data_IF_837582916737
#
_entry.id   IF_837582916737
#
_cell.length_a   1.000
_cell.length_b   1.000
_cell.length_c   1.000
_cell.angle_alpha   90.00
_cell.angle_beta   90.00
_cell.angle_gamma   90.00
#
_symmetry.space_group_name_H-M   'P 1'
#
loop_
_entity.id
_entity.type
_entity.pdbx_description
1 polymer ?
#
# COMPACT_ATOMS: atom_id res chain seq x y z
N UNK A 1 32.22 -33.42 -85.67
CA UNK A 1 30.44 -34.20 -86.12
C UNK A 1 29.65 -33.48 -84.83
N UNK A 2 29.17 -32.73 -85.20
CA UNK A 2 28.71 -31.76 -83.78
C UNK A 2 27.28 -31.97 -84.56
N UNK A 3 26.48 -32.05 -82.71
CA UNK A 3 25.20 -32.29 -82.95
C UNK A 3 24.62 -31.20 -81.76
N UNK A 4 24.04 -30.21 -82.30
CA UNK A 4 23.40 -29.58 -81.14
C UNK A 4 21.96 -29.67 -80.97
N UNK A 5 21.30 -29.89 -79.38
CA UNK A 5 20.60 -29.85 -78.93
C UNK A 5 19.47 -28.34 -78.26
N UNK A 6 18.92 -27.68 -79.30
CA UNK A 6 17.90 -26.69 -78.71
C UNK A 6 17.05 -27.33 -77.26
N UNK A 7 17.18 -26.75 -76.05
CA UNK A 7 16.03 -26.95 -75.04
C UNK A 7 16.00 -25.77 -75.09
N UNK A 8 14.24 -26.18 -74.92
CA UNK A 8 13.20 -24.97 -75.04
C UNK A 8 13.20 -24.52 -73.46
N UNK A 9 12.55 -23.49 -73.21
CA UNK A 9 12.50 -22.93 -71.90
C UNK A 9 10.96 -22.51 -71.77
N UNK A 10 10.50 -23.35 -71.00
CA UNK A 10 8.88 -22.74 -70.67
C UNK A 10 8.83 -22.38 -69.58
N UNK A 11 8.60 -20.83 -70.04
CA UNK A 11 7.93 -19.47 -68.45
C UNK A 11 6.61 -20.07 -67.87
N UNK A 12 6.42 -20.80 -66.63
CA UNK A 12 5.63 -20.87 -66.17
C UNK A 12 5.28 -19.85 -65.55
N UNK A 13 4.16 -18.70 -65.84
CA UNK A 13 3.74 -17.99 -64.80
C UNK A 13 2.57 -18.57 -63.68
N UNK A 14 3.71 -18.16 -62.78
CA UNK A 14 2.87 -18.59 -61.22
C UNK A 14 1.97 -17.19 -60.91
N UNK A 15 1.18 -16.87 -60.94
CA UNK A 15 0.22 -16.08 -60.53
C UNK A 15 -0.17 -16.47 -58.92
N UNK A 16 0.42 -15.64 -58.46
CA UNK A 16 0.37 -15.14 -56.61
C UNK A 16 -0.51 -14.65 -56.26
N UNK A 17 -1.94 -15.37 -55.79
CA UNK A 17 -2.57 -14.61 -55.51
C UNK A 17 -2.29 -14.07 -54.12
N UNK A 18 -2.28 -12.77 -53.73
CA UNK A 18 -2.24 -11.96 -52.58
C UNK A 18 -3.75 -12.04 -51.97
N UNK A 19 -3.89 -13.36 -50.65
CA UNK A 19 -4.60 -13.39 -50.02
C UNK A 19 -4.73 -12.35 -49.19
N UNK A 20 -5.30 -11.16 -49.03
CA UNK A 20 -5.25 -10.11 -48.07
C UNK A 20 -6.33 -11.33 -46.53
N UNK A 21 -5.40 -11.52 -45.46
CA UNK A 21 -5.58 -11.47 -44.28
C UNK A 21 -6.05 -10.54 -43.37
N UNK A 22 -7.31 -10.36 -43.65
CA UNK A 22 -8.20 -9.61 -42.55
C UNK A 22 -7.49 -9.97 -41.35
N UNK A 23 -6.62 -9.35 -40.38
CA UNK A 23 -6.49 -9.23 -38.85
C UNK A 23 -7.66 -8.97 -38.67
N UNK A 24 -8.83 -9.92 -38.47
CA UNK A 24 -9.76 -9.49 -37.35
C UNK A 24 -9.10 -9.27 -35.98
N UNK A 25 -8.96 -8.00 -35.61
CA UNK A 25 -8.36 -7.42 -34.26
C UNK A 25 -9.10 -8.80 -33.12
N UNK A 26 -8.38 -9.31 -32.25
CA UNK A 26 -8.90 -10.03 -31.37
C UNK A 26 -9.27 -8.55 -30.83
N UNK A 27 -10.35 -8.38 -30.07
CA UNK A 27 -11.26 -8.07 -29.01
C UNK A 27 -10.72 -8.25 -28.33
N UNK A 28 -9.82 -7.06 -27.14
CA UNK A 28 -9.12 -7.43 -26.16
C UNK A 28 -10.10 -8.68 -25.01
N UNK A 29 -9.64 -9.27 -24.79
CA UNK A 29 -10.47 -10.10 -23.49
C UNK A 29 -9.77 -8.93 -22.39
N UNK A 30 -10.92 -7.97 -21.56
CA UNK A 30 -10.30 -7.87 -20.22
C UNK A 30 -9.62 -9.16 -19.34
N UNK A 31 -8.37 -8.19 -19.28
CA UNK A 31 -7.58 -9.40 -18.40
C UNK A 31 -8.25 -10.44 -16.81
N UNK A 32 -8.15 -11.27 -17.25
CA UNK A 32 -8.78 -11.89 -16.24
C UNK A 32 -8.60 -12.44 -14.95
N UNK A 33 -8.40 -12.01 -13.74
CA UNK A 33 -7.48 -12.28 -12.45
C UNK A 33 -7.43 -13.61 -12.53
N UNK A 34 -6.08 -13.71 -12.25
CA UNK A 34 -5.11 -15.34 -12.18
C UNK A 34 -6.39 -15.88 -10.16
N UNK A 35 -6.68 -16.94 -11.13
CA UNK A 35 -7.15 -17.46 -9.94
C UNK A 35 -6.06 -18.88 -8.78
N UNK A 36 -6.51 -19.19 -8.07
CA UNK A 36 -5.50 -19.95 -7.34
C UNK A 36 -6.08 -21.59 -7.74
N UNK A 37 -6.02 -23.02 -7.27
CA UNK A 37 -6.25 -23.87 -7.44
C UNK A 37 -7.43 -24.37 -7.15
N UNK A 38 -7.48 -23.56 -6.04
CA UNK A 38 -9.22 -23.95 -5.35
C UNK A 38 -10.10 -22.85 -5.71
N UNK A 39 -9.93 -22.09 -6.68
CA UNK A 39 -11.23 -21.40 -7.24
C UNK A 39 -11.28 -19.62 -7.07
N UNK A 40 -10.54 -19.08 -5.79
CA UNK A 40 -10.35 -18.10 -5.70
C UNK A 40 -9.40 -17.32 -6.24
N UNK A 41 -9.64 -15.79 -6.25
CA UNK A 41 -8.59 -14.59 -6.99
C UNK A 41 -7.31 -14.90 -6.22
N UNK A 42 -6.55 -15.06 -6.75
CA UNK A 42 -4.85 -15.22 -6.51
C UNK A 42 -4.26 -14.25 -5.83
N UNK A 43 -4.50 -14.02 -5.14
CA UNK A 43 -3.83 -12.66 -4.44
C UNK A 43 -2.07 -12.71 -3.46
N UNK A 44 -1.45 -14.05 -3.98
CA UNK A 44 -0.15 -14.41 -3.77
C UNK A 44 0.82 -13.32 -4.13
N UNK A 45 1.54 -12.86 -3.99
CA UNK A 45 2.77 -12.38 -4.29
C UNK A 45 3.72 -11.24 -3.78
N UNK A 46 4.73 -10.82 -3.75
CA UNK A 46 4.87 -9.37 -3.42
C UNK A 46 4.50 -7.86 -4.05
N UNK A 47 3.84 -6.91 -3.03
CA UNK A 47 2.66 -6.03 -3.99
C UNK A 47 3.52 -5.06 -3.15
N UNK A 48 3.56 -3.94 -3.78
CA UNK A 48 3.56 -2.39 -3.22
C UNK A 48 2.45 -1.43 -3.21
N UNK A 49 2.22 -0.73 -2.11
CA UNK A 49 0.95 0.21 -2.36
C UNK A 49 1.41 1.47 -2.30
N UNK A 50 2.91 2.12 -2.59
CA UNK A 50 3.75 3.23 -3.29
C UNK A 50 3.24 4.08 -3.90
N UNK A 51 2.58 5.28 -3.24
CA UNK A 51 2.45 6.34 -4.28
C UNK A 51 2.24 7.46 -3.54
N UNK A 52 3.22 8.90 -4.91
CA UNK A 52 2.86 10.12 -4.36
C UNK A 52 1.27 10.85 -4.47
N UNK A 53 0.51 9.80 -4.32
CA UNK A 53 -0.89 10.09 -4.61
C UNK A 53 -1.10 10.95 -2.91
N UNK A 54 -2.32 12.25 -2.69
CA UNK A 54 -1.85 12.35 -1.08
C UNK A 54 -2.67 11.48 -0.72
N UNK A 55 -3.03 11.64 0.68
CA UNK A 55 -3.93 10.91 1.58
C UNK A 55 -5.24 11.68 1.44
N UNK A 56 -5.27 12.95 1.93
CA UNK A 56 -5.97 14.06 1.33
C UNK A 56 -6.09 14.57 0.64
N UNK A 57 -6.90 15.27 -0.21
CA UNK A 57 -7.66 16.03 -1.27
C UNK A 57 -7.10 17.26 -1.38
N UNK A 58 -5.68 17.76 -1.54
CA UNK A 58 -5.27 19.11 -1.79
C UNK A 58 -6.17 19.83 -2.25
N UNK A 59 -5.91 21.18 -1.24
CA UNK A 59 -7.21 22.50 -1.22
C UNK A 59 -7.60 23.06 -3.06
N UNK A 60 -6.40 22.64 -3.79
CA UNK A 60 -6.46 23.22 -5.15
C UNK A 60 -7.31 22.11 -6.07
N UNK A 61 -7.45 21.43 -5.51
CA UNK A 61 -8.52 20.02 -6.33
C UNK A 61 -9.82 19.74 -5.94
N UNK A 62 -9.87 20.83 -4.78
CA UNK A 62 -11.57 20.89 -4.21
C UNK A 62 -12.79 20.96 -5.40
N UNK A 63 -13.55 19.64 -4.65
CA UNK A 63 -14.45 19.03 -5.44
C UNK A 63 -14.21 18.62 -6.59
N UNK A 64 -12.82 18.57 -7.01
CA UNK A 64 -12.31 17.24 -8.23
C UNK A 64 -11.76 15.91 -7.42
N UNK A 65 -12.45 15.14 -8.26
CA UNK A 65 -11.95 13.52 -7.77
C UNK A 65 -10.73 12.99 -8.35
N UNK A 66 -10.77 13.52 -9.56
CA UNK A 66 -9.69 13.05 -11.23
C UNK A 66 -9.07 13.89 -11.45
N UNK A 67 -7.65 13.76 -11.45
CA UNK A 67 -6.91 14.89 -12.56
C UNK A 67 -7.24 14.35 -13.86
N UNK A 68 -6.49 15.04 -14.89
CA UNK A 68 -6.72 14.68 -16.12
C UNK A 68 -5.36 13.83 -16.26
N UNK A 69 -5.07 13.12 -17.66
CA UNK A 69 -4.02 12.29 -18.43
C UNK A 69 -2.34 13.43 -18.12
N UNK A 70 -3.43 14.52 -18.57
CA UNK A 70 -2.01 15.59 -18.92
C UNK A 70 -1.67 16.42 -18.01
N UNK A 71 -2.82 16.72 -16.54
CA UNK A 71 -2.11 16.96 -15.13
C UNK A 71 -1.59 16.16 -14.36
N UNK A 72 -1.74 14.75 -14.57
CA UNK A 72 -1.17 13.30 -14.18
C UNK A 72 0.50 13.33 -14.55
N UNK A 73 0.48 13.45 -15.64
CA UNK A 73 1.69 13.27 -16.84
C UNK A 73 2.90 14.87 -16.53
N UNK A 74 2.45 15.76 -15.88
CA UNK A 74 3.09 16.84 -15.53
C UNK A 74 3.41 17.20 -14.33
N UNK A 75 2.56 16.23 -13.18
CA UNK A 75 3.02 16.22 -11.63
C UNK A 75 3.71 15.07 -11.10
N UNK A 76 3.97 13.98 -12.11
CA UNK A 76 4.01 12.66 -11.90
C UNK A 76 5.74 12.58 -12.04
N UNK A 77 6.47 13.36 -12.83
CA UNK A 77 7.84 13.80 -12.75
C UNK A 77 8.97 14.25 -11.74
N UNK A 78 8.71 13.08 -10.73
CA UNK A 78 9.83 13.66 -9.48
C UNK A 78 8.76 14.12 -8.48
N UNK A 79 7.35 13.92 -8.52
CA UNK A 79 6.53 14.11 -7.47
C UNK A 79 6.59 13.53 -5.92
N UNK A 80 7.81 12.38 -6.13
CA UNK A 80 7.91 11.91 -4.72
C UNK A 80 8.95 12.95 -3.76
N UNK A 81 8.93 12.32 -2.72
CA UNK A 81 9.25 13.56 -1.56
C UNK A 81 10.77 13.10 -1.57
N UNK A 82 11.41 14.25 -2.64
CA UNK A 82 12.97 13.85 -2.78
C UNK A 82 13.95 14.42 -1.49
N UNK A 83 15.05 13.83 -1.57
CA UNK A 83 16.08 13.68 -0.51
C UNK A 83 16.29 14.99 0.22
N UNK A 84 15.87 15.98 -0.87
CA UNK A 84 16.03 17.75 -0.21
C UNK A 84 15.24 17.55 0.45
N UNK A 85 13.91 17.25 0.06
CA UNK A 85 12.67 17.36 1.32
C UNK A 85 12.60 16.59 2.35
N UNK A 86 13.23 15.73 2.27
CA UNK A 86 13.57 14.83 3.53
C UNK A 86 14.98 15.56 4.36
N UNK A 87 15.97 15.81 3.59
CA UNK A 87 17.02 16.42 4.89
C UNK A 87 16.29 17.40 5.28
N UNK A 88 15.07 18.48 5.25
CA UNK A 88 14.35 19.51 5.09
C UNK A 88 13.73 19.20 6.62
N UNK A 89 12.60 18.11 5.95
CA UNK A 89 11.91 17.48 7.57
C UNK A 89 13.17 16.62 8.55
N UNK A 90 13.85 16.10 8.12
CA UNK A 90 14.71 15.12 9.10
C UNK A 90 16.52 15.42 9.17
N UNK A 91 16.46 16.56 9.13
CA UNK A 91 17.70 17.10 9.30
C UNK A 91 18.99 16.81 10.15
N UNK A 92 18.41 15.56 10.61
CA UNK A 92 20.00 14.97 11.40
C UNK A 92 20.34 13.10 10.83
N UNK A 93 19.68 13.71 8.89
CA UNK A 93 19.84 12.61 8.17
C UNK A 93 18.82 12.11 7.87
N UNK A 94 18.75 12.32 6.50
CA UNK A 94 17.67 11.35 5.65
C UNK A 94 18.08 10.11 4.56
N UNK A 95 17.36 9.45 4.27
CA UNK A 95 18.00 8.16 3.64
C UNK A 95 18.31 8.69 2.04
N UNK A 96 19.11 8.32 1.83
CA UNK A 96 19.77 8.74 0.28
C UNK A 96 18.31 7.90 -0.70
N UNK A 97 18.26 9.06 -2.04
CA UNK A 97 17.21 8.39 -3.39
C UNK A 97 17.12 6.88 -3.29
N UNK A 98 18.40 6.21 -3.40
CA UNK A 98 18.03 4.57 -3.16
C UNK A 98 17.08 4.16 -2.24
N UNK A 99 17.16 4.45 -1.42
CA UNK A 99 15.98 3.33 0.15
C UNK A 99 14.27 4.29 -0.37
N UNK A 100 14.31 5.31 -1.50
CA UNK A 100 12.81 5.52 -1.51
C UNK A 100 12.38 4.56 -2.16
N UNK A 101 11.08 4.79 -2.26
CA UNK A 101 10.16 3.84 -3.04
C UNK A 101 9.16 5.21 -3.54
N UNK A 102 9.56 5.65 -4.84
CA UNK A 102 9.11 6.84 -5.25
C UNK A 102 7.38 7.01 -5.94
N UNK A 103 6.78 5.14 -5.80
CA UNK A 103 5.40 5.28 -6.79
C UNK A 103 4.99 6.14 -7.84
N UNK A 104 4.35 5.37 -7.97
CA UNK A 104 3.45 5.98 -9.22
C UNK A 104 2.18 7.30 -8.57
N UNK A 105 1.97 8.22 -9.03
CA UNK A 105 0.77 9.79 -8.77
C UNK A 105 -0.07 8.67 -9.49
N UNK A 106 -1.79 8.34 -8.83
CA UNK A 106 -3.15 7.95 -9.76
C UNK A 106 -3.64 8.84 -9.95
N UNK A 107 -4.88 8.57 -11.15
CA UNK A 107 -5.65 9.49 -11.47
C UNK A 107 -6.29 10.35 -10.35
N UNK A 108 -6.55 9.80 -9.27
CA UNK A 108 -7.26 10.12 -7.99
C UNK A 108 -6.25 12.06 -7.46
N UNK A 109 -7.04 12.81 -6.81
CA UNK A 109 -6.65 13.46 -6.50
C UNK A 109 -6.31 13.64 -4.77
N UNK A 110 -6.82 12.27 -4.07
CA UNK A 110 -6.89 11.62 -3.27
C UNK A 110 -6.46 10.38 -2.68
N UNK A 111 -5.98 9.79 -1.95
CA UNK A 111 -6.52 8.06 -1.13
C UNK A 111 -7.79 8.05 -0.67
N UNK A 112 -8.54 9.27 -0.15
CA UNK A 112 -9.48 9.09 0.97
C UNK A 112 -10.68 9.15 -0.56
N UNK A 113 -11.49 8.01 -0.09
CA UNK A 113 -12.55 7.98 -1.32
C UNK A 113 -14.56 8.22 -0.65
N UNK A 114 -13.93 8.07 0.84
CA UNK A 114 -15.10 8.48 1.77
C UNK A 114 -14.65 9.31 2.91
N UNK A 115 -15.36 10.21 3.19
CA UNK A 115 -15.95 10.80 2.44
C UNK A 115 -15.94 11.55 1.16
N UNK A 116 -16.46 11.57 0.32
CA UNK A 116 -16.54 12.36 -0.88
C UNK A 116 -15.82 13.32 -1.35
N UNK A 117 -15.55 14.23 -0.06
CA UNK A 117 -14.88 15.02 -0.31
C UNK A 117 -13.51 15.09 -0.35
N UNK A 118 -12.84 13.82 -0.14
CA UNK A 118 -11.63 13.37 0.27
C UNK A 118 -10.53 13.81 1.33
N UNK A 119 -11.22 13.94 1.92
CA UNK A 119 -10.55 14.44 3.52
C UNK A 119 -11.35 13.73 4.65
N UNK A 120 -10.80 13.62 5.51
CA UNK A 120 -10.92 12.81 7.01
C UNK A 120 -11.83 13.73 7.68
N UNK A 121 -13.03 12.67 8.23
CA UNK A 121 -14.30 13.67 8.76
C UNK A 121 -13.44 14.13 10.07
N UNK A 122 -14.04 15.29 10.77
CA UNK A 122 -13.47 15.46 11.54
C UNK A 122 -13.49 14.75 12.75
N UNK A 123 -12.18 15.44 13.50
CA UNK A 123 -11.62 14.64 15.34
C UNK A 123 -12.87 15.01 16.21
N UNK A 124 -12.96 13.95 16.56
CA UNK A 124 -13.49 13.88 18.22
C UNK A 124 -12.68 14.88 19.28
N UNK A 125 -13.30 15.78 19.77
CA UNK A 125 -12.90 16.88 20.97
C UNK A 125 -11.55 16.17 21.84
N UNK A 126 -12.18 15.27 22.32
CA UNK A 126 -11.35 14.19 22.58
C UNK A 126 -9.51 13.52 22.17
N UNK A 127 -10.24 13.02 20.85
CA UNK A 127 -8.77 12.91 20.25
C UNK A 127 -8.35 13.83 19.93
N UNK A 128 -8.47 14.83 19.62
CA UNK A 128 -8.02 16.43 19.49
C UNK A 128 -7.00 17.01 21.01
N UNK A 129 -7.60 16.89 21.83
CA UNK A 129 -7.11 16.87 23.10
C UNK A 129 -5.47 16.09 23.10
N UNK A 130 -6.09 14.88 23.01
CA UNK A 130 -5.26 13.32 23.18
C UNK A 130 -3.74 13.66 22.73
N UNK A 131 -4.19 13.65 21.23
CA UNK A 131 -3.08 14.07 20.24
C UNK A 131 -2.25 15.66 20.36
N UNK A 132 -2.64 16.46 20.93
CA UNK A 132 -2.28 17.85 21.50
C UNK A 132 -1.19 17.37 22.58
N UNK A 133 -1.69 16.72 23.48
CA UNK A 133 -0.78 15.30 24.90
C UNK A 133 0.11 15.24 24.32
N UNK A 134 0.36 14.37 23.44
CA UNK A 134 1.00 13.69 22.36
C UNK A 134 1.87 14.12 21.18
N UNK A 135 2.41 14.66 21.19
CA UNK A 135 3.06 15.26 20.21
C UNK A 135 4.02 13.86 19.73
N UNK A 136 4.26 13.95 18.13
CA UNK A 136 4.79 13.47 17.67
C UNK A 136 6.40 12.90 18.02
N UNK A 137 7.39 12.09 18.10
CA UNK A 137 8.73 12.16 18.65
C UNK A 137 9.73 13.21 17.75
N UNK A 138 9.14 13.74 16.42
CA UNK A 138 9.43 14.56 16.18
C UNK A 138 9.41 15.88 16.69
N UNK A 139 8.61 16.59 16.83
CA UNK A 139 7.81 17.41 17.49
C UNK A 139 8.40 17.84 18.94
N UNK A 140 8.84 16.71 19.96
CA UNK A 140 9.03 16.58 21.37
C UNK A 140 10.90 17.48 21.23
N UNK A 141 10.39 18.07 22.60
CA UNK A 141 11.56 18.98 22.74
C UNK A 141 12.41 18.15 24.21
N UNK A 142 11.80 17.21 24.52
CA UNK A 142 12.51 16.34 25.74
C UNK A 142 11.64 15.20 25.73
N UNK A 143 12.27 14.24 26.45
CA UNK A 143 11.77 12.73 26.71
C UNK A 143 12.17 12.83 27.98
N UNK A 144 10.94 11.87 28.68
CA UNK A 144 11.42 11.50 30.38
C UNK A 144 11.11 9.85 30.50
N UNK A 145 10.37 9.17 29.53
CA UNK A 145 9.93 7.84 29.95
C UNK A 145 10.45 7.43 28.10
N UNK A 146 10.73 6.06 28.06
CA UNK A 146 10.39 5.53 26.74
C UNK A 146 8.96 5.37 26.10
N UNK A 147 7.90 5.35 26.94
CA UNK A 147 6.75 5.34 26.74
C UNK A 147 6.27 6.72 25.88
N UNK A 148 6.96 7.90 26.26
CA UNK A 148 6.94 8.94 25.24
C UNK A 148 7.10 8.64 24.22
N UNK A 149 7.84 7.96 23.42
CA UNK A 149 7.81 7.29 21.59
C UNK A 149 6.96 6.37 21.57
N UNK A 150 6.17 6.06 20.13
CA UNK A 150 5.37 5.90 19.52
C UNK A 150 6.18 4.75 19.63
N UNK A 151 4.81 3.70 19.53
CA UNK A 151 5.09 2.00 19.20
C UNK A 151 5.51 1.78 17.72
N UNK A 152 5.73 2.96 16.83
CA UNK A 152 6.96 3.13 16.04
C UNK A 152 8.20 3.05 16.06
N UNK A 153 8.17 4.13 17.05
CA UNK A 153 9.88 4.15 17.23
C UNK A 153 10.80 3.37 18.23
N UNK A 154 9.78 2.52 19.00
CA UNK A 154 10.09 1.35 19.67
C UNK A 154 10.29 0.24 18.98
N UNK A 155 10.02 -0.02 18.21
CA UNK A 155 9.91 -1.08 16.95
C UNK A 155 8.89 -2.26 17.75
N UNK A 156 8.11 -1.85 17.96
CA UNK A 156 6.44 -2.63 18.42
C UNK A 156 5.78 -3.04 16.94
N UNK A 157 5.19 -1.98 16.66
CA UNK A 157 4.33 -1.85 15.29
C UNK A 157 3.78 -0.60 14.52
N UNK A 158 3.33 -0.48 13.61
CA UNK A 158 3.00 0.74 13.24
C UNK A 158 0.99 0.53 13.42
N UNK A 159 0.62 -0.56 13.68
CA UNK A 159 -0.52 -1.06 13.73
C UNK A 159 -1.52 -0.68 12.45
N UNK A 160 -2.87 -0.85 12.49
CA UNK A 160 -3.51 -0.67 11.66
C UNK A 160 -4.08 0.67 11.65
N UNK A 161 -4.43 1.65 10.70
CA UNK A 161 -4.36 1.11 9.55
C UNK A 161 -2.78 1.62 8.88
N UNK A 162 -2.17 2.21 9.97
CA UNK A 162 -0.75 2.77 9.29
C UNK A 162 0.50 1.83 8.91
N UNK A 163 0.05 0.53 8.84
CA UNK A 163 0.83 -0.37 8.69
C UNK A 163 0.45 -0.82 7.33
N UNK A 164 -0.78 -0.63 6.74
CA UNK A 164 -1.11 -1.05 5.97
C UNK A 164 -1.17 0.71 4.49
N UNK A 165 -0.94 1.45 5.22
CA UNK A 165 -1.05 2.97 4.69
C UNK A 165 0.33 3.19 3.72
N UNK A 166 0.23 3.89 2.44
CA UNK A 166 1.35 4.15 1.83
C UNK A 166 2.49 5.07 2.30
N UNK A 167 4.06 4.61 2.49
CA UNK A 167 4.94 5.21 2.82
C UNK A 167 6.30 5.89 1.86
N UNK A 168 7.23 5.78 2.06
CA UNK A 168 8.09 6.15 1.15
C UNK A 168 9.42 5.68 1.09
N UNK A 169 9.48 4.74 1.73
CA UNK A 169 10.24 2.79 1.98
C UNK A 169 9.95 1.78 2.70
N UNK A 170 9.65 0.66 2.27
CA UNK A 170 9.93 -0.56 3.35
C UNK A 170 7.85 -0.53 3.17
N UNK A 171 7.52 -0.23 2.12
CA UNK A 171 5.76 -0.38 2.07
C UNK A 171 5.45 -1.39 1.12
N UNK A 172 6.29 -2.85 1.03
CA UNK A 172 6.14 -4.03 0.87
C UNK A 172 5.38 -4.98 1.58
N UNK A 173 4.37 -5.36 0.66
CA UNK A 173 3.63 -6.59 1.27
C UNK A 173 3.91 -8.05 0.50
N UNK A 174 4.26 -9.18 1.46
CA UNK A 174 4.28 -10.12 1.32
C UNK A 174 2.44 -11.15 1.17
N UNK A 175 1.87 -11.43 0.53
CA UNK A 175 0.62 -12.21 0.64
C UNK A 175 1.09 -13.54 0.30
N UNK A 176 0.62 -14.47 1.12
CA UNK A 176 0.66 -15.79 1.74
C UNK A 176 -1.08 -16.24 1.59
N UNK A 177 -1.73 -17.38 0.65
CA UNK A 177 -2.69 -17.91 0.88
C UNK A 177 -2.76 -19.17 0.16
N UNK A 178 -3.41 -19.43 1.53
CA UNK A 178 -4.08 -21.11 1.48
C UNK A 178 -5.89 -21.17 1.61
N UNK A 179 -6.39 -22.36 1.56
CA UNK A 179 -7.86 -22.52 1.13
C UNK A 179 -8.79 -21.63 2.36
N UNK A 180 -7.67 -22.07 3.63
CA UNK A 180 -7.98 -21.59 5.01
C UNK A 180 -7.52 -20.37 5.83
N UNK A 181 -6.59 -20.13 5.57
CA UNK A 181 -5.89 -18.84 6.00
C UNK A 181 -5.33 -17.81 4.56
N UNK A 182 -5.47 -16.57 4.90
CA UNK A 182 -4.28 -15.87 3.83
C UNK A 182 -3.09 -14.97 5.11
N UNK A 183 -2.17 -14.86 5.16
CA UNK A 183 -1.07 -14.31 5.51
C UNK A 183 -0.58 -13.36 4.88
N UNK A 184 -0.81 -11.68 5.73
CA UNK A 184 0.18 -10.31 5.20
C UNK A 184 1.48 -10.40 5.95
N UNK A 185 2.73 -10.18 5.15
CA UNK A 185 3.76 -9.97 5.92
C UNK A 185 3.84 -8.24 5.28
N UNK A 186 4.22 -7.87 6.54
CA UNK A 186 4.32 -6.35 6.33
C UNK A 186 6.14 -6.32 6.29
N UNK A 187 6.45 -5.65 5.10
CA UNK A 187 8.12 -5.03 5.23
C UNK A 187 8.35 -4.18 6.93
N UNK A 188 7.84 -3.47 6.55
CA UNK A 188 8.00 -2.20 7.77
C UNK A 188 7.57 -2.79 9.10
N UNK A 189 8.55 -2.88 10.05
CA UNK A 189 8.37 -3.63 11.23
C UNK A 189 8.40 -4.88 12.01
N UNK A 190 8.60 -5.33 10.08
CA UNK A 190 7.97 -6.91 9.85
C UNK A 190 7.17 -7.19 10.41
N UNK A 191 5.49 -6.92 10.47
CA UNK A 191 4.85 -7.22 11.31
C UNK A 191 3.76 -8.27 10.45
N UNK A 192 3.48 -9.09 10.85
CA UNK A 192 2.90 -10.90 10.47
C UNK A 192 1.27 -10.93 10.71
N UNK A 193 0.69 -10.63 9.79
CA UNK A 193 -0.99 -10.86 10.04
C UNK A 193 -1.60 -12.45 9.84
N UNK A 194 -2.26 -13.30 10.71
CA UNK A 194 -2.74 -14.10 10.20
C UNK A 194 -4.34 -13.97 9.63
N UNK A 195 -4.96 -14.13 9.06
CA UNK A 195 -6.33 -13.96 8.98
C UNK A 195 -6.94 -15.12 8.86
N UNK A 196 -7.49 -16.12 9.26
CA UNK A 196 -8.64 -17.09 9.25
C UNK A 196 -9.57 -17.01 8.49
N UNK A 197 -10.16 -17.99 7.70
CA UNK A 197 -11.14 -17.86 6.21
C UNK A 197 -12.24 -18.86 6.73
N UNK A 198 -12.33 -19.69 8.09
CA UNK A 198 -13.00 -20.43 8.35
C UNK A 198 -14.48 -20.08 8.99
N UNK A 199 -14.77 -18.93 9.41
CA UNK A 199 -16.08 -18.39 9.31
C UNK A 199 -15.96 -18.01 11.46
N UNK A 200 -14.95 -18.50 12.24
CA UNK A 200 -15.05 -18.28 13.76
C UNK A 200 -15.11 -17.19 13.82
N UNK A 201 -15.65 -16.69 15.12
CA UNK A 201 -15.71 -15.59 15.52
C UNK A 201 -14.46 -15.00 16.02
N UNK A 202 -14.60 -13.46 16.05
CA UNK A 202 -13.30 -13.12 16.30
C UNK A 202 -13.56 -13.24 18.40
N UNK A 203 -12.01 -13.08 18.69
CA UNK A 203 -12.03 -13.47 20.22
C UNK A 203 -12.43 -12.72 21.23
N UNK A 204 -12.66 -12.83 22.34
CA UNK A 204 -12.95 -11.76 23.47
C UNK A 204 -12.30 -10.77 23.25
N UNK A 205 -13.13 -9.33 23.00
CA UNK A 205 -12.73 -8.03 23.45
C UNK A 205 -11.13 -7.36 24.60
N UNK A 206 -11.70 -8.48 25.38
CA UNK A 206 -10.12 -8.68 26.58
C UNK A 206 -8.84 -9.22 26.16
N UNK A 207 -8.95 -9.92 24.72
CA UNK A 207 -7.68 -10.04 24.04
C UNK A 207 -7.15 -9.32 22.96
N UNK A 208 -6.15 -8.40 23.29
CA UNK A 208 -5.81 -7.53 22.38
C UNK A 208 -4.46 -7.27 21.97
N UNK A 209 -4.23 -7.43 20.69
CA UNK A 209 -3.02 -7.62 19.81
C UNK A 209 -2.44 -6.38 19.02
N UNK A 210 -1.55 -6.24 18.94
CA UNK A 210 -0.71 -5.00 18.10
C UNK A 210 -1.63 -5.02 16.75
N UNK A 211 -1.43 -5.86 15.65
CA UNK A 211 -2.01 -5.79 14.64
C UNK A 211 -3.77 -6.53 14.47
N UNK A 212 -4.24 -6.43 15.59
CA UNK A 212 -5.40 -6.68 16.30
C UNK A 212 -5.97 -8.23 15.94
N UNK A 213 -7.30 -8.45 15.77
CA UNK A 213 -7.39 -10.14 16.08
C UNK A 213 -8.16 -9.67 14.06
N UNK A 214 -7.57 -10.51 13.21
CA UNK A 214 -8.56 -10.45 12.08
C UNK A 214 -9.46 -11.84 11.94
N UNK A 215 -10.09 -11.41 10.59
CA UNK A 215 -11.31 -12.53 10.06
C UNK A 215 -11.19 -12.51 8.73
N UNK A 216 -11.41 -13.15 7.99
CA UNK A 216 -11.54 -12.70 6.51
C UNK A 216 -12.82 -13.49 6.22
N UNK A 217 -13.17 -13.74 4.86
CA UNK A 217 -14.20 -14.52 4.04
C UNK A 217 -14.36 -13.32 2.55
N UNK A 218 -14.17 -14.36 1.83
CA UNK A 218 -14.98 -13.96 0.46
C UNK A 218 -16.18 -13.42 0.18
N UNK A 219 -16.26 -12.76 -0.55
CA UNK A 219 -17.32 -12.18 -0.70
C UNK A 219 -17.55 -12.06 -2.93
N UNK A 220 -17.66 -12.89 -3.18
CA UNK A 220 -17.68 -13.20 -4.34
C UNK A 220 -16.19 -13.30 -4.87
N UNK A 221 -15.44 -11.95 -5.70
CA UNK A 221 -13.95 -12.02 -6.29
C UNK A 221 -13.58 -11.44 -5.03
N UNK A 222 -14.01 -10.62 -3.98
CA UNK A 222 -13.49 -9.95 -2.77
C UNK A 222 -13.05 -10.53 -1.57
N UNK A 223 -11.72 -10.71 -1.14
CA UNK A 223 -11.31 -10.76 0.37
C UNK A 223 -11.72 -9.67 0.96
N UNK A 224 -12.46 -9.83 1.51
CA UNK A 224 -12.85 -9.17 2.78
C UNK A 224 -12.00 -9.41 4.12
N UNK A 225 -11.49 -8.58 4.88
CA UNK A 225 -11.10 -8.63 6.18
C UNK A 225 -11.34 -7.61 7.21
N UNK A 226 -12.16 -8.48 8.25
CA UNK A 226 -12.64 -7.55 9.55
C UNK A 226 -11.42 -7.61 10.80
N UNK A 227 -10.60 -6.32 11.23
CA UNK A 227 -9.98 -6.70 12.31
C UNK A 227 -10.76 -5.58 13.13
N UNK A 228 -10.97 -6.33 14.51
CA UNK A 228 -10.82 -5.60 16.00
C UNK A 228 -10.05 -5.67 17.06
N UNK A 229 -10.50 -5.48 18.03
CA UNK A 229 -9.45 -6.28 19.26
C UNK A 229 -8.10 -5.12 19.09
N UNK A 230 -7.68 -4.37 18.33
CA UNK A 230 -6.55 -3.26 18.43
C UNK A 230 -6.36 -2.54 19.85
N UNK A 231 -5.02 -2.70 20.20
CA UNK A 231 -4.51 -2.07 21.13
C UNK A 231 -5.38 -0.59 21.93
N UNK A 232 -6.12 -0.25 23.01
CA UNK A 232 -6.62 1.23 23.27
C UNK A 232 -7.57 1.19 22.28
N UNK A 233 -8.22 0.81 21.55
CA UNK A 233 -9.28 1.25 20.76
C UNK A 233 -10.52 0.26 20.82
N UNK A 234 -11.77 1.12 20.44
CA UNK A 234 -12.61 0.61 19.87
C UNK A 234 -12.74 0.38 18.04
N UNK A 235 -11.77 0.52 17.66
CA UNK A 235 -11.43 1.13 16.32
C UNK A 235 -11.90 -0.48 15.94
N UNK A 236 -12.56 -0.54 14.79
CA UNK A 236 -12.59 -1.52 13.54
C UNK A 236 -12.40 -0.79 12.15
N UNK A 237 -11.53 -2.12 10.98
CA UNK A 237 -10.79 -1.57 10.22
C UNK A 237 -11.35 -2.77 8.80
N UNK A 238 -11.86 -2.54 7.97
CA UNK A 238 -12.21 -3.42 6.84
C UNK A 238 -11.78 -3.11 5.75
N UNK A 239 -11.37 -4.28 5.84
CA UNK A 239 -10.35 -4.27 4.04
C UNK A 239 -10.88 -4.79 3.44
N UNK A 240 -10.34 -4.36 2.23
CA UNK A 240 -10.99 -5.74 0.72
C UNK A 240 -9.87 -5.77 -0.60
N UNK A 241 -9.62 -6.73 -0.28
CA UNK A 241 -8.70 -6.71 -1.74
C UNK A 241 -9.52 -7.42 -2.86
N UNK A 242 -9.54 -6.51 -3.65
CA UNK A 242 -10.09 -7.73 -5.13
C UNK A 242 -8.94 -7.47 -6.28
N UNK A 243 -8.75 -8.24 -7.07
CA UNK A 243 -7.65 -8.94 -8.14
C UNK A 243 -8.68 -8.72 -8.96
N UNK A 244 -7.75 -7.21 -9.43
CA UNK A 244 -8.72 -6.40 -11.00
C UNK A 244 -8.09 -7.59 -12.31
N UNK A 245 -6.85 -7.70 -12.25
CA UNK A 245 -6.21 -8.00 -13.53
C UNK A 245 -4.55 -8.88 -12.82
N UNK A 246 -4.03 -9.57 -13.67
CA UNK A 246 -2.83 -9.94 -13.22
C UNK A 246 -1.86 -9.19 -12.40
N UNK A 247 -1.94 -7.80 -12.36
CA UNK A 247 -0.27 -6.86 -11.75
C UNK A 247 -1.32 -5.87 -10.69
N UNK A 248 -2.98 -6.17 -10.59
CA UNK A 248 -3.40 -4.98 -10.07
C UNK A 248 -4.15 -5.63 -9.11
N UNK A 249 -3.91 -5.25 -7.59
CA UNK A 249 -5.11 -5.11 -6.54
C UNK A 249 -5.75 -4.03 -5.96
N UNK A 250 -7.30 -4.08 -6.24
CA UNK A 250 -7.58 -2.77 -5.77
C UNK A 250 -8.06 -2.79 -4.04
N UNK A 251 -7.04 -2.93 -3.32
CA UNK A 251 -7.19 -2.26 -1.69
C UNK A 251 -8.08 -1.20 -1.60
N UNK A 252 -9.01 -1.88 -0.25
CA UNK A 252 -9.55 -0.50 0.16
C UNK A 252 -9.61 -0.91 1.83
N UNK A 253 -9.30 0.04 2.36
CA UNK A 253 -9.59 -0.14 3.99
C UNK A 253 -10.42 1.13 4.31
N UNK A 254 -11.51 0.62 5.10
CA UNK A 254 -12.29 1.37 5.78
C UNK A 254 -12.56 1.29 7.59
N UNK A 255 -12.43 2.24 8.45
CA UNK A 255 -11.78 2.73 9.37
C UNK A 255 -13.03 3.20 10.28
N UNK A 256 -13.54 2.64 11.06
CA UNK A 256 -14.84 3.22 12.06
C UNK A 256 -13.75 3.67 13.74
N UNK A 257 -13.64 4.45 13.95
CA UNK A 257 -13.21 4.85 14.96
C UNK A 257 -13.52 5.79 16.03
N UNK A 258 -15.34 5.70 16.69
CA UNK A 258 -16.06 6.64 17.13
C UNK A 258 -14.96 7.56 18.41
N UNK A 259 -13.75 6.97 19.00
CA UNK A 259 -13.25 7.61 19.84
C UNK A 259 -12.28 8.50 18.98
N UNK A 260 -11.74 8.43 17.96
CA UNK A 260 -10.80 9.24 17.11
C UNK A 260 -11.72 10.29 15.59
N UNK A 261 -12.24 9.71 15.43
CA UNK A 261 -13.42 10.73 14.32
C UNK A 261 -14.92 10.52 14.43
N UNK A 262 -15.58 11.66 13.96
CA UNK A 262 -16.96 11.52 13.89
C UNK A 262 -18.01 10.89 13.22
N UNK A 263 -17.20 10.18 12.03
CA UNK A 263 -17.54 9.46 11.20
C UNK A 263 -16.45 8.67 10.48
N UNK A 264 -16.77 7.54 10.43
CA UNK A 264 -16.00 6.60 9.40
C UNK A 264 -14.69 7.22 8.16
N UNK A 265 -14.44 6.78 7.60
CA UNK A 265 -13.90 6.81 6.65
C UNK A 265 -13.48 5.63 5.55
N UNK A 266 -13.00 6.13 4.40
CA UNK A 266 -12.21 4.73 3.55
C UNK A 266 -11.68 5.55 2.56
N UNK A 267 -10.79 4.62 2.40
CA UNK A 267 -9.54 5.00 1.72
C UNK A 267 -9.30 3.95 0.33
N UNK A 268 -8.98 4.04 -0.85
CA UNK A 268 -8.46 3.23 -1.68
C UNK A 268 -6.80 3.66 -2.45
N UNK A 269 -6.11 2.26 -1.92
CA UNK A 269 -4.78 2.23 -2.25
C UNK A 269 -4.79 1.08 -2.83
N UNK A 270 -4.53 0.74 -4.28
CA UNK A 270 -4.47 -0.22 -5.24
C UNK A 270 -2.99 -0.61 -5.24
N UNK A 271 -2.66 -1.69 -5.10
CA UNK A 271 -1.22 -2.26 -5.30
C UNK A 271 -0.52 -3.35 -6.06
N UNK A 272 0.09 -2.89 -6.86
CA UNK A 272 0.71 -3.24 -7.39
C UNK A 272 2.35 -4.13 -7.62
N UNK A 273 2.44 -5.15 -8.07
CA UNK A 273 3.96 -5.67 -7.71
C UNK A 273 5.25 -5.53 -7.68
N UNK A 274 5.52 -5.56 -6.50
CA UNK A 274 6.65 -5.22 -6.04
C UNK A 274 7.93 -5.86 -6.64
N UNK A 275 9.27 -4.79 -7.23
CA UNK A 275 10.27 -4.96 -7.55
C UNK A 275 11.31 -5.84 -6.39
N UNK A 276 11.28 -7.29 -6.65
CA UNK A 276 12.16 -7.95 -5.56
C UNK A 276 11.74 -8.68 -4.54
N UNK A 277 12.11 -9.18 -3.44
CA UNK A 277 11.71 -9.80 -2.59
C UNK A 277 11.47 -8.75 -1.13
N UNK A 278 10.94 -9.46 -0.24
CA UNK A 278 10.87 -8.29 1.09
C UNK A 278 12.35 -8.63 1.51
N UNK A 279 12.69 -7.19 1.92
CA UNK A 279 13.92 -7.25 3.15
C UNK A 279 13.66 -7.45 4.45
N UNK A 280 14.54 -7.64 5.20
CA UNK A 280 14.19 -7.51 6.77
C UNK A 280 14.62 -6.44 6.67
N UNK A 281 13.27 -5.79 7.65
CA UNK A 281 13.15 -4.33 8.73
C UNK A 281 13.81 -4.29 10.01
N UNK A 282 15.26 -4.69 9.86
CA UNK A 282 15.97 -4.82 11.34
C UNK A 282 15.79 -3.65 12.04
N UNK A 283 14.97 -3.76 12.73
CA UNK A 283 14.34 -2.27 13.83
C UNK A 283 15.50 -2.66 14.66
N UNK A 284 15.51 -3.59 15.68
CA UNK A 284 15.84 -3.20 16.69
C UNK A 284 17.29 -3.17 16.85
N UNK A 285 17.99 -3.71 15.71
CA UNK A 285 19.42 -4.18 15.20
C UNK A 285 20.05 -2.94 16.01
N UNK A 286 20.83 -2.26 16.46
CA UNK A 286 21.69 -1.06 16.13
C UNK A 286 20.84 0.00 16.48
N UNK A 287 19.37 -0.04 16.96
CA UNK A 287 18.77 1.32 17.55
C UNK A 287 18.93 1.82 18.84
N UNK A 288 20.21 2.88 18.35
CA UNK A 288 20.40 3.22 19.85
C UNK A 288 19.82 4.97 19.97
N UNK A 289 18.21 5.07 19.01
CA UNK A 289 17.89 6.15 18.63
C UNK A 289 16.94 6.71 20.36
N UNK A 290 16.10 5.80 20.77
CA UNK A 290 15.54 6.04 21.84
C UNK A 290 16.50 6.33 23.35
N UNK A 291 17.72 5.38 23.56
CA UNK A 291 18.42 5.75 24.46
C UNK A 291 19.48 6.97 24.12
N UNK A 292 19.47 7.44 23.06
CA UNK A 292 20.29 8.65 22.99
C UNK A 292 19.27 10.10 23.30
N UNK A 293 18.14 9.61 22.56
CA UNK A 293 17.02 10.68 22.52
C UNK A 293 16.83 10.85 24.04
N UNK A 294 16.75 9.99 25.19
CA UNK A 294 16.29 9.97 26.49
C UNK A 294 17.69 10.39 27.25
N UNK A 295 18.30 10.03 26.91
CA UNK A 295 20.12 10.54 27.17
C UNK A 295 20.29 12.43 27.35
N UNK A 296 20.06 12.56 25.74
CA UNK A 296 19.95 13.71 25.36
C UNK A 296 18.89 14.84 25.99
N UNK A 297 17.63 13.86 26.30
CA UNK A 297 16.50 15.24 27.18
C UNK A 297 16.99 15.10 28.97
N UNK A 298 17.46 14.79 29.07
CA UNK A 298 18.52 14.41 30.74
C UNK A 298 19.64 15.11 31.23
N UNK A 299 20.40 15.33 29.86
CA UNK A 299 21.46 16.27 29.96
C UNK A 299 21.36 17.77 29.41
N UNK A 300 20.07 17.85 29.45
CA UNK A 300 19.17 19.72 29.00
C UNK A 300 18.49 19.46 30.13
N UNK A 301 17.94 18.98 31.25
CA UNK A 301 17.32 19.00 33.14
C UNK A 301 18.19 19.35 33.47
N UNK A 302 18.18 21.09 33.96
CA UNK A 302 19.14 20.78 35.05
C UNK A 302 18.78 21.30 35.84
N UNK A 303 18.33 19.68 36.53
CA UNK A 303 18.00 19.05 37.73
C UNK A 303 19.04 18.19 38.36
#
# INVERSE_FOLDING_TARGET
MVYRILAGVTVCCVAVGAASLSSAGQAGQDPVAPRTPWGHPDLRGTWTNATTTPMERPAEFEGREFLTEEERAVRSPGSGISTEDLTTLMPTGAYNDFWLEKGDLSLRTSLLVDPSDGRYPPMTPEAVRRRGQQPSSFAQDGFESYTDFSTYDRCLTRGLPGAMSPGFYNHNYQIVQTPDHVAILVEMIHDARIVPLDGRPHLSSSVRQWMGDARGRWEGDTLVVETTNLPQSVRVVVERFTRVDADTIDYRISVTDPAEWTAPWTAAMPMSPADGPLFEYACHEGNHAVVNMLSGSRSKDPR
#
